data_IF_901418928573
#
_entry.id   IF_901418928573
#
_cell.length_a   1.000
_cell.length_b   1.000
_cell.length_c   1.000
_cell.angle_alpha   90.00
_cell.angle_beta   90.00
_cell.angle_gamma   90.00
#
_symmetry.space_group_name_H-M   'P 1'
#
loop_
_entity.id
_entity.type
_entity.pdbx_description
1 polymer ?
#
# COMPACT_ATOMS: atom_id res chain seq x y z
N UNK A 1 29.22 19.06 20.07
CA UNK A 1 29.57 17.70 19.19
C UNK A 1 28.34 17.47 17.78
N UNK A 2 28.10 18.06 17.17
CA UNK A 2 26.90 17.68 16.10
C UNK A 2 27.60 18.44 14.50
N UNK A 3 28.55 18.19 14.17
CA UNK A 3 29.17 18.42 12.91
C UNK A 3 29.29 17.65 11.96
N UNK A 4 29.56 16.14 12.56
CA UNK A 4 30.16 15.05 11.46
C UNK A 4 29.61 14.05 11.20
N UNK A 5 28.21 14.08 10.77
CA UNK A 5 27.37 13.09 9.94
C UNK A 5 26.80 13.37 9.15
N UNK A 6 27.08 14.64 8.57
CA UNK A 6 26.30 15.00 7.40
C UNK A 6 27.38 14.31 5.75
N UNK A 7 28.70 13.67 6.01
CA UNK A 7 29.52 13.63 4.51
C UNK A 7 29.21 12.61 3.89
N UNK A 8 28.60 11.60 3.75
CA UNK A 8 28.48 10.17 3.65
C UNK A 8 26.98 9.28 2.95
N UNK A 9 25.84 10.54 3.12
CA UNK A 9 24.76 9.75 2.18
C UNK A 9 24.72 10.99 0.82
N UNK A 10 25.83 11.00 0.49
CA UNK A 10 25.79 11.49 -0.88
C UNK A 10 25.92 10.69 -2.13
N UNK A 11 26.00 9.59 -1.94
CA UNK A 11 26.88 8.77 -2.92
C UNK A 11 25.78 7.47 -3.32
N UNK A 12 24.57 7.19 -3.06
CA UNK A 12 24.02 5.97 -3.29
C UNK A 12 22.55 6.74 -4.08
N UNK A 13 22.13 7.64 -4.52
CA UNK A 13 20.96 7.99 -5.57
C UNK A 13 21.39 8.94 -6.32
N UNK A 14 21.52 8.78 -7.58
CA UNK A 14 21.61 9.61 -8.49
C UNK A 14 20.20 9.89 -9.09
N UNK A 15 19.15 9.17 -8.59
CA UNK A 15 18.13 9.47 -9.14
C UNK A 15 16.93 10.89 -8.34
N UNK A 16 17.17 10.83 -6.93
CA UNK A 16 16.79 12.13 -6.31
C UNK A 16 17.19 14.17 -6.49
N UNK A 17 18.47 13.43 -7.44
CA UNK A 17 18.28 14.78 -8.18
C UNK A 17 17.77 15.39 -9.63
N UNK A 18 16.93 14.00 -10.13
CA UNK A 18 16.64 14.31 -10.93
C UNK A 18 14.93 15.46 -10.61
N UNK A 19 14.26 15.17 -9.71
CA UNK A 19 13.37 16.31 -9.45
C UNK A 19 13.29 17.54 -8.92
N UNK A 20 14.78 18.01 -8.50
CA UNK A 20 14.58 19.51 -8.42
C UNK A 20 15.36 20.05 -9.70
N UNK A 21 14.07 20.55 -10.56
CA UNK A 21 13.60 21.58 -11.60
C UNK A 21 13.61 22.66 -10.88
N UNK A 22 14.55 23.83 -10.66
CA UNK A 22 14.53 25.11 -10.28
C UNK A 22 15.61 26.00 -11.47
N UNK A 23 14.64 26.23 -12.28
CA UNK A 23 15.00 27.55 -13.21
C UNK A 23 15.71 27.33 -14.50
N UNK A 24 15.41 26.38 -15.27
CA UNK A 24 15.94 26.36 -16.80
C UNK A 24 14.95 25.96 -17.87
N UNK A 25 14.44 26.86 -18.50
CA UNK A 25 13.57 26.83 -19.74
C UNK A 25 13.61 25.49 -20.53
N UNK A 26 14.68 24.85 -20.79
CA UNK A 26 14.80 23.69 -21.61
C UNK A 26 14.43 22.58 -20.70
N UNK A 27 14.70 22.39 -19.41
CA UNK A 27 14.34 21.57 -18.75
C UNK A 27 12.76 21.18 -18.05
N UNK A 28 11.88 21.64 -18.72
CA UNK A 28 10.73 21.56 -18.30
C UNK A 28 9.78 20.38 -18.70
N UNK A 29 10.24 20.43 -20.04
CA UNK A 29 9.53 19.17 -20.66
C UNK A 29 10.21 17.88 -20.52
N UNK A 30 11.44 18.05 -19.62
CA UNK A 30 12.18 16.47 -19.21
C UNK A 30 11.87 16.04 -17.63
N UNK A 31 11.75 17.12 -17.26
CA UNK A 31 10.95 17.41 -15.88
C UNK A 31 10.01 17.19 -15.67
N UNK A 32 8.99 17.24 -16.27
CA UNK A 32 7.45 17.04 -16.23
C UNK A 32 7.17 15.12 -16.90
N UNK A 33 8.29 15.05 -17.68
CA UNK A 33 8.21 13.75 -17.98
C UNK A 33 8.56 12.89 -16.93
N UNK A 34 9.72 13.67 -16.71
CA UNK A 34 10.30 12.54 -15.23
C UNK A 34 9.42 12.63 -13.91
N UNK A 35 8.66 13.13 -13.93
CA UNK A 35 7.67 13.12 -12.86
C UNK A 35 6.59 12.47 -13.41
N UNK A 36 5.51 12.41 -14.56
CA UNK A 36 4.87 11.64 -15.15
C UNK A 36 5.22 9.98 -14.86
N UNK A 37 6.52 9.95 -15.05
CA UNK A 37 7.30 8.43 -15.11
C UNK A 37 7.33 7.79 -14.01
N UNK A 38 8.31 9.26 -13.13
CA UNK A 38 8.01 8.79 -11.20
C UNK A 38 6.39 8.37 -10.99
N UNK A 39 5.73 9.06 -11.37
CA UNK A 39 4.19 8.94 -10.46
C UNK A 39 4.01 8.09 -11.09
N UNK A 40 3.72 7.86 -12.42
CA UNK A 40 3.43 6.35 -13.12
C UNK A 40 3.76 5.04 -12.77
N UNK A 41 5.06 5.05 -12.05
CA UNK A 41 6.19 4.13 -12.17
C UNK A 41 5.24 3.51 -10.23
N UNK A 42 5.28 4.73 -9.32
CA UNK A 42 4.76 4.03 -8.45
C UNK A 42 3.93 3.91 -8.31
N UNK A 43 2.63 4.35 -8.61
CA UNK A 43 1.17 3.94 -9.06
C UNK A 43 0.78 2.51 -9.51
N UNK A 44 1.55 2.31 -10.18
CA UNK A 44 1.42 1.59 -11.30
C UNK A 44 2.14 -0.40 -10.66
N UNK A 45 3.34 0.32 -9.65
CA UNK A 45 4.53 -0.77 -9.75
C UNK A 45 3.44 -2.05 -8.52
N UNK A 46 2.90 -1.59 -7.57
CA UNK A 46 1.57 -2.45 -6.95
C UNK A 46 1.11 -3.08 -7.67
N UNK A 47 0.07 -2.82 -8.34
CA UNK A 47 -0.85 -3.67 -9.24
C UNK A 47 -0.24 -4.64 -9.77
N UNK A 48 0.80 -4.04 -10.66
CA UNK A 48 1.72 -5.45 -11.53
C UNK A 48 2.35 -6.27 -10.74
N UNK A 49 2.77 -5.98 -9.24
CA UNK A 49 2.72 -7.03 -8.51
C UNK A 49 1.69 -8.23 -8.09
N UNK A 50 0.66 -7.19 -7.97
CA UNK A 50 -1.11 -8.32 -7.74
C UNK A 50 -1.00 -9.28 -8.95
N UNK A 51 -0.45 -8.47 -10.08
CA UNK A 51 -1.28 -9.38 -11.33
C UNK A 51 0.23 -10.35 -11.57
N UNK A 52 1.72 -10.26 -11.43
CA UNK A 52 2.71 -10.86 -11.01
C UNK A 52 1.91 -12.07 -10.11
N UNK A 53 1.65 -11.90 -9.15
CA UNK A 53 0.97 -13.05 -7.85
C UNK A 53 0.30 -13.77 -8.20
N UNK A 54 -1.13 -13.15 -9.37
CA UNK A 54 -2.03 -14.14 -9.65
C UNK A 54 -1.55 -14.76 -10.97
N UNK A 55 -0.55 -14.83 -11.56
CA UNK A 55 0.18 -15.31 -12.60
C UNK A 55 0.68 -16.56 -12.28
N UNK A 56 0.83 -16.84 -10.81
CA UNK A 56 1.75 -17.66 -10.12
C UNK A 56 0.81 -19.19 -10.55
N UNK A 57 -0.43 -18.50 -10.87
CA UNK A 57 -1.49 -19.68 -11.06
C UNK A 57 -0.84 -20.86 -12.69
N UNK A 58 0.18 -20.01 -13.70
CA UNK A 58 0.39 -20.46 -14.63
C UNK A 58 1.88 -21.65 -14.31
N UNK A 59 2.10 -21.34 -13.59
CA UNK A 59 3.41 -21.99 -13.13
C UNK A 59 3.14 -22.97 -11.65
N UNK A 60 2.13 -22.70 -10.96
CA UNK A 60 2.01 -23.64 -9.83
C UNK A 60 0.69 -24.08 -9.79
N UNK A 61 1.14 -25.61 -10.19
CA UNK A 61 0.10 -26.96 -10.05
C UNK A 61 -1.24 -27.32 -8.77
N UNK A 62 -0.29 -26.45 -7.27
CA UNK A 62 -1.01 -26.70 -6.02
C UNK A 62 -1.09 -25.11 -5.24
N UNK A 63 -2.26 -25.19 -4.63
CA UNK A 63 -2.34 -23.75 -3.40
C UNK A 63 -0.58 -23.85 -2.73
N UNK A 64 -0.16 -22.61 -2.35
CA UNK A 64 0.87 -23.31 -1.10
C UNK A 64 0.54 -23.77 -0.31
N UNK A 65 2.03 -24.35 0.82
CA UNK A 65 1.40 -25.37 1.98
C UNK A 65 1.06 -24.25 3.09
N UNK A 66 -0.46 -24.54 3.54
CA UNK A 66 -1.04 -24.21 4.33
C UNK A 66 0.28 -23.16 5.64
N UNK A 67 1.25 -23.76 6.20
CA UNK A 67 2.51 -23.00 6.56
C UNK A 67 2.80 -21.65 5.53
N UNK A 68 3.34 -21.97 4.42
CA UNK A 68 3.52 -21.02 3.74
C UNK A 68 2.58 -19.75 3.01
N UNK A 69 1.74 -20.32 3.06
CA UNK A 69 0.57 -19.38 3.29
C UNK A 69 0.16 -18.43 4.35
N UNK A 70 -0.01 -19.09 5.67
CA UNK A 70 0.54 -18.30 7.07
C UNK A 70 1.57 -17.43 6.83
N UNK A 71 2.67 -17.52 6.78
CA UNK A 71 3.82 -16.94 6.79
C UNK A 71 3.85 -15.78 5.97
N UNK A 72 3.27 -15.78 4.77
CA UNK A 72 3.00 -14.78 3.83
C UNK A 72 2.29 -13.98 3.94
N UNK A 73 0.82 -14.54 4.49
CA UNK A 73 -0.11 -13.46 5.08
C UNK A 73 0.50 -12.47 6.63
N UNK A 74 1.28 -13.36 7.23
CA UNK A 74 1.99 -12.70 8.45
C UNK A 74 2.95 -11.36 7.63
N UNK A 75 3.74 -11.90 6.91
CA UNK A 75 4.67 -11.04 6.20
C UNK A 75 4.04 -9.68 5.75
N UNK A 76 2.83 -9.95 5.18
CA UNK A 76 1.93 -8.47 4.88
C UNK A 76 1.41 -7.84 5.91
N UNK A 77 0.78 -8.42 6.80
CA UNK A 77 0.43 -8.19 8.14
C UNK A 77 1.40 -7.03 8.89
N UNK A 78 2.66 -7.54 8.95
CA UNK A 78 3.61 -6.65 9.16
C UNK A 78 3.95 -5.40 7.99
N UNK A 79 4.03 -5.68 7.02
CA UNK A 79 4.38 -4.60 6.51
C UNK A 79 3.63 -3.31 6.57
N UNK A 80 1.89 -3.74 6.01
CA UNK A 80 0.84 -2.84 6.40
C UNK A 80 1.02 -2.26 7.61
N UNK A 81 1.13 -3.05 8.51
CA UNK A 81 1.15 -2.04 10.12
C UNK A 81 2.52 -1.30 10.55
N UNK A 82 3.80 -1.30 9.58
CA UNK A 82 4.68 -0.41 9.72
C UNK A 82 4.29 0.78 8.70
N UNK A 83 3.75 0.53 7.14
CA UNK A 83 3.23 1.12 6.44
C UNK A 83 2.27 2.21 6.72
N UNK A 84 1.03 1.25 7.78
CA UNK A 84 -0.10 2.37 8.19
C UNK A 84 0.31 3.94 9.30
N UNK A 85 1.99 3.42 10.06
CA UNK A 85 2.10 4.01 11.29
C UNK A 85 3.27 4.78 10.25
N UNK A 86 4.72 4.67 9.70
CA UNK A 86 5.39 5.41 9.68
C UNK A 86 5.16 6.40 7.95
N UNK A 87 4.31 5.73 7.08
CA UNK A 87 4.28 6.52 5.40
C UNK A 87 2.73 7.10 5.93
N UNK A 88 1.97 7.02 6.73
CA UNK A 88 0.43 7.50 7.25
C UNK A 88 0.34 8.39 8.42
N UNK A 89 0.70 7.73 9.47
CA UNK A 89 0.08 8.48 10.51
C UNK A 89 0.78 9.55 11.16
N UNK A 90 2.26 9.34 10.90
CA UNK A 90 3.36 10.04 11.59
C UNK A 90 3.28 11.59 10.36
N UNK A 91 3.51 11.64 9.16
CA UNK A 91 3.31 12.37 8.20
C UNK A 91 1.87 13.14 8.44
N UNK A 92 0.44 12.35 8.66
CA UNK A 92 -0.66 13.13 9.19
C UNK A 92 -0.34 14.20 10.17
N UNK A 93 -0.01 13.25 11.33
CA UNK A 93 0.27 13.92 12.89
C UNK A 93 1.28 15.25 12.34
N UNK A 94 2.21 15.59 11.76
CA UNK A 94 3.40 16.64 11.70
C UNK A 94 2.36 17.32 10.56
N UNK A 95 1.55 17.23 9.64
CA UNK A 95 0.98 17.84 8.76
C UNK A 95 -0.15 18.62 9.37
N UNK A 96 -0.90 18.03 11.27
CA UNK A 96 -1.75 18.64 11.35
C UNK A 96 -1.09 19.48 12.79
N UNK A 97 0.05 19.34 13.03
CA UNK A 97 0.99 20.12 13.84
C UNK A 97 1.08 21.74 12.94
N UNK A 98 1.16 21.39 11.50
CA UNK A 98 1.64 22.54 10.62
C UNK A 98 0.13 23.50 9.98
N UNK A 99 -1.04 22.96 10.58
CA UNK A 99 -2.40 23.77 10.78
C UNK A 99 -2.46 24.16 11.71
N UNK A 100 -1.96 23.94 12.89
CA UNK A 100 -2.22 24.76 14.12
C UNK A 100 -3.85 24.19 14.73
N UNK A 101 -3.65 22.73 14.40
CA UNK A 101 -4.99 21.87 14.69
C UNK A 101 -4.27 21.10 15.78
N UNK A 102 -5.11 20.73 16.74
CA UNK A 102 -4.62 19.97 17.92
C UNK A 102 -4.27 18.01 17.17
N UNK A 103 -3.17 18.13 17.59
CA UNK A 103 -2.51 17.44 16.67
C UNK A 103 -2.86 15.63 16.63
N UNK A 104 -3.24 15.13 17.49
CA UNK A 104 -4.15 13.94 17.85
C UNK A 104 -5.25 13.99 16.97
N UNK A 105 -6.03 15.03 16.51
CA UNK A 105 -7.53 15.28 16.22
C UNK A 105 -7.87 14.89 15.29
N UNK A 106 -7.20 15.03 13.91
CA UNK A 106 -7.38 14.16 12.40
C UNK A 106 -7.29 13.08 12.46
N UNK A 107 -5.71 13.10 13.06
CA UNK A 107 -4.90 11.51 12.99
C UNK A 107 -6.16 10.26 13.31
N UNK A 108 -6.46 10.70 15.16
CA UNK A 108 -7.23 9.53 15.93
C UNK A 108 -8.35 9.63 15.20
N UNK A 109 -9.26 10.86 14.74
CA UNK A 109 -10.59 10.42 14.18
C UNK A 109 -10.54 9.61 12.90
N UNK A 110 -9.76 10.50 11.75
CA UNK A 110 -9.38 9.65 10.68
C UNK A 110 -9.66 8.53 10.58
N UNK A 111 -8.66 8.01 11.40
CA UNK A 111 -8.38 6.27 11.73
C UNK A 111 -9.60 5.43 12.15
N UNK A 112 -10.03 6.33 12.77
CA UNK A 112 -11.37 5.61 13.09
C UNK A 112 -12.67 5.66 12.04
N UNK A 113 -13.11 6.68 11.42
CA UNK A 113 -13.67 6.67 10.76
C UNK A 113 -13.11 6.09 8.86
N UNK A 114 -11.85 5.91 9.16
CA UNK A 114 -11.62 5.36 7.64
C UNK A 114 -11.77 3.49 8.35
N UNK A 115 -11.37 3.31 8.99
CA UNK A 115 -11.88 1.31 10.18
C UNK A 115 -13.53 1.93 9.65
N UNK A 116 -14.32 2.17 10.25
CA UNK A 116 -15.50 2.35 10.41
C UNK A 116 -15.96 2.45 8.93
N UNK A 117 -15.40 3.26 8.01
CA UNK A 117 -16.00 3.26 6.49
C UNK A 117 -16.17 2.29 5.65
N UNK A 118 -14.44 1.30 5.98
CA UNK A 118 -14.19 0.24 5.33
C UNK A 118 -14.96 -1.17 5.77
N UNK A 119 -15.67 -1.12 7.18
CA UNK A 119 -16.46 -1.72 7.57
C UNK A 119 -18.10 -1.58 6.99
N UNK A 120 -18.49 -0.58 7.17
CA UNK A 120 -19.59 -0.31 6.18
C UNK A 120 -19.75 -0.38 4.49
N UNK A 121 -18.00 0.09 4.36
CA UNK A 121 -18.28 -1.12 2.74
C UNK A 121 -18.64 -2.20 2.48
N UNK A 122 -17.66 -3.08 3.26
CA UNK A 122 -17.92 -4.69 3.61
C UNK A 122 -19.44 -5.07 4.17
N UNK A 123 -19.88 -4.57 4.44
CA UNK A 123 -21.51 -4.69 5.11
C UNK A 123 -22.22 -4.55 3.81
N UNK A 124 -21.82 -3.73 3.25
CA UNK A 124 -23.12 -3.08 2.17
C UNK A 124 -23.23 -3.56 0.89
N UNK A 125 -21.65 -4.73 1.06
CA UNK A 125 -21.14 -4.87 -0.43
C UNK A 125 -21.40 -6.64 -0.28
N UNK A 126 -21.37 -7.25 0.96
CA UNK A 126 -21.73 -8.15 0.84
C UNK A 126 -22.88 -8.36 1.18
N UNK A 127 -24.27 -7.53 1.55
CA UNK A 127 -25.13 -7.87 1.52
C UNK A 127 -25.92 -7.50 -0.59
N UNK A 128 -25.06 -7.44 -1.19
CA UNK A 128 -25.36 -7.01 -2.55
C UNK A 128 -25.03 -8.54 -3.38
N UNK A 129 -23.48 -9.20 -2.59
CA UNK A 129 -23.44 -10.59 -3.29
C UNK A 129 -23.42 -11.32 -2.64
N UNK A 130 -24.44 -12.26 -2.59
CA UNK A 130 -25.19 -13.33 -1.68
C UNK A 130 -24.29 -14.35 -1.96
N UNK A 131 -23.39 -14.42 -2.61
CA UNK A 131 -22.70 -15.96 -3.34
C UNK A 131 -21.62 -15.89 -3.26
N UNK A 132 -20.71 -16.89 -2.16
CA UNK A 132 -19.53 -17.55 -1.73
C UNK A 132 -18.35 -16.93 -2.44
N UNK A 133 -18.10 -17.43 -3.72
CA UNK A 133 -16.96 -17.00 -4.37
C UNK A 133 -16.62 -15.78 -5.15
N UNK A 134 -17.42 -15.14 -5.07
CA UNK A 134 -18.11 -13.37 -5.71
C UNK A 134 -17.48 -12.60 -4.58
N UNK A 135 -17.85 -12.92 -2.81
CA UNK A 135 -17.20 -12.78 -1.62
C UNK A 135 -15.79 -12.41 -1.71
N UNK A 136 -15.08 -13.31 -1.75
CA UNK A 136 -13.48 -13.42 -1.46
C UNK A 136 -13.18 -12.74 -2.62
N UNK A 137 -13.62 -12.81 -3.76
CA UNK A 137 -12.77 -11.54 -4.52
C UNK A 137 -13.33 -10.15 -4.32
N UNK A 138 -14.71 -10.12 -4.12
CA UNK A 138 -14.85 -8.53 -3.25
C UNK A 138 -14.10 -7.96 -2.24
N UNK A 139 -13.85 -9.17 -1.43
CA UNK A 139 -13.19 -8.42 -0.16
C UNK A 139 -11.80 -7.97 -0.69
N UNK A 140 -11.23 -8.87 -1.34
CA UNK A 140 -9.52 -8.47 -2.08
C UNK A 140 -10.02 -6.74 -2.59
N UNK A 141 -10.78 -6.97 -3.47
CA UNK A 141 -10.98 -5.80 -4.23
C UNK A 141 -10.83 -4.77 -3.07
N UNK A 142 -11.63 -4.58 -2.70
CA UNK A 142 -12.07 -3.94 -1.04
C UNK A 142 -10.66 -3.48 -0.31
N UNK A 143 -9.97 -4.15 -0.81
CA UNK A 143 -8.67 -4.30 0.39
C UNK A 143 -7.46 -3.05 -0.71
N UNK A 144 -7.37 -3.85 -1.45
CA UNK A 144 -6.78 -2.80 -2.96
C UNK A 144 -6.97 -1.71 -2.82
N UNK A 145 -8.32 -0.87 -2.70
CA UNK A 145 -8.56 0.19 -3.17
C UNK A 145 -7.80 1.05 -1.96
N UNK A 146 -7.83 0.80 -0.71
CA UNK A 146 -7.01 1.69 0.20
C UNK A 146 -5.50 1.27 0.19
N UNK A 147 -4.86 0.55 -0.44
CA UNK A 147 -3.80 0.27 -0.42
C UNK A 147 -3.43 1.05 -1.86
N UNK A 148 -3.89 1.51 -2.78
CA UNK A 148 -3.75 2.61 -3.96
C UNK A 148 -4.12 3.71 -3.24
N UNK A 149 -4.57 3.64 -2.69
CA UNK A 149 -4.88 5.92 -1.87
C UNK A 149 -3.69 5.78 -1.27
N UNK A 150 -3.24 5.18 -0.44
CA UNK A 150 -2.11 5.32 -0.11
C UNK A 150 -0.73 5.65 -1.04
N UNK A 151 -0.17 4.84 -1.78
CA UNK A 151 0.44 4.83 -3.08
C UNK A 151 0.29 6.41 -3.38
N UNK A 152 -0.87 6.74 -3.79
CA UNK A 152 -1.38 7.98 -4.64
C UNK A 152 -1.33 9.14 -3.32
N UNK A 153 -1.61 8.86 -2.12
CA UNK A 153 -1.45 10.24 -1.63
C UNK A 153 0.20 10.26 -1.50
N UNK A 154 0.98 9.52 -1.35
CA UNK A 154 2.52 9.57 -0.82
C UNK A 154 3.05 10.15 -2.57
N UNK A 155 2.49 9.33 -3.66
CA UNK A 155 2.86 10.06 -5.07
C UNK A 155 2.79 11.90 -5.27
N UNK A 156 1.50 12.17 -4.95
CA UNK A 156 1.25 13.85 -4.73
C UNK A 156 2.01 14.52 -3.73
N UNK A 157 2.31 13.78 -2.44
CA UNK A 157 3.61 14.27 -1.36
C UNK A 157 4.73 14.31 -1.82
N UNK A 158 5.36 13.39 -2.77
CA UNK A 158 6.58 13.62 -3.48
C UNK A 158 6.58 14.71 -5.04
N UNK A 159 5.68 14.57 -5.34
CA UNK A 159 5.13 16.05 -6.46
C UNK A 159 5.21 16.95 -6.22
N UNK A 160 4.64 17.43 -4.76
CA UNK A 160 4.57 18.46 -4.17
C UNK A 160 5.67 19.45 -3.70
N UNK A 161 7.04 18.40 -3.94
CA UNK A 161 8.39 18.76 -3.61
C UNK A 161 8.82 18.76 -2.39
N UNK A 162 8.01 17.89 -1.16
CA UNK A 162 8.09 17.68 0.40
C UNK A 162 9.49 17.20 0.10
N UNK A 163 10.09 17.98 1.33
CA UNK A 163 11.28 16.78 1.68
C UNK A 163 11.13 15.56 2.23
N UNK A 164 11.87 14.89 1.08
CA UNK A 164 12.06 12.66 1.22
C UNK A 164 10.85 12.08 1.21
N UNK A 165 9.49 13.14 0.52
CA UNK A 165 8.57 12.29 0.12
C UNK A 165 8.86 11.23 -0.64
N UNK A 166 9.87 11.52 -1.80
CA UNK A 166 9.97 10.62 -2.95
C UNK A 166 10.50 9.21 -2.70
N UNK A 167 11.40 9.09 -1.56
CA UNK A 167 12.03 8.18 -0.39
C UNK A 167 10.60 7.44 -0.26
N UNK A 168 10.12 7.93 0.90
CA UNK A 168 9.10 7.32 1.42
C UNK A 168 7.74 7.10 0.45
N UNK A 169 7.66 7.40 -1.21
CA UNK A 169 6.54 7.09 -1.94
C UNK A 169 7.19 5.90 -2.09
N UNK A 170 8.28 5.98 -2.64
CA UNK A 170 8.90 4.28 -3.31
C UNK A 170 8.91 3.65 -2.22
N UNK A 171 9.45 3.78 -1.02
CA UNK A 171 9.61 2.68 0.23
C UNK A 171 7.97 1.86 0.15
N UNK A 172 7.09 3.01 0.48
CA UNK A 172 5.60 2.80 0.28
C UNK A 172 5.44 1.63 -0.84
N UNK A 173 5.18 2.13 -1.83
CA UNK A 173 5.14 1.51 -2.91
C UNK A 173 5.86 -0.44 -3.46
N UNK A 174 7.50 -0.07 -2.92
CA UNK A 174 8.05 -1.45 -2.80
C UNK A 174 7.40 -2.36 -1.70
N UNK A 175 6.86 -1.69 -0.62
CA UNK A 175 6.37 -2.38 0.43
C UNK A 175 5.10 -3.54 0.36
N UNK A 176 4.10 -2.20 -0.38
CA UNK A 176 2.72 -2.53 -0.95
C UNK A 176 2.95 -3.83 -2.05
N UNK A 177 4.00 -3.08 -3.39
CA UNK A 177 4.45 -4.45 -4.31
C UNK A 177 4.55 -5.85 -3.60
N UNK A 178 5.53 -6.10 -2.76
CA UNK A 178 5.93 -7.25 -2.01
C UNK A 178 4.97 -7.77 -1.67
N UNK A 179 4.16 -7.61 -0.39
CA UNK A 179 2.91 -8.36 -0.41
C UNK A 179 2.00 -8.63 -1.14
N UNK A 180 2.07 -7.71 -2.38
CA UNK A 180 0.63 -7.78 -3.03
C UNK A 180 0.71 -9.30 -4.03
N UNK A 181 2.25 -9.67 -4.44
CA UNK A 181 2.55 -10.86 -4.96
C UNK A 181 1.97 -11.98 -4.19
N UNK A 182 2.29 -12.74 -2.94
CA UNK A 182 1.40 -13.44 -2.13
C UNK A 182 -0.32 -13.01 -2.54
N UNK A 183 -0.54 -11.95 -2.45
CA UNK A 183 -1.89 -11.51 -2.24
C UNK A 183 -2.70 -12.04 -3.70
N UNK A 184 -1.91 -11.81 -5.13
CA UNK A 184 -2.26 -12.39 -6.22
C UNK A 184 -2.52 -13.87 -6.48
N UNK A 185 -1.63 -14.34 -5.74
CA UNK A 185 -1.62 -15.54 -5.77
C UNK A 185 -3.32 -16.27 -4.40
N UNK A 186 -3.27 -15.55 -3.96
CA UNK A 186 -3.86 -15.95 -2.83
C UNK A 186 -5.55 -16.07 -3.43
N UNK A 187 -5.75 -14.76 -4.30
CA UNK A 187 -7.03 -14.93 -5.02
C UNK A 187 -7.21 -15.89 -6.44
N UNK A 188 -6.05 -15.77 -6.99
CA UNK A 188 -6.17 -16.65 -8.35
C UNK A 188 -5.62 -18.44 -7.91
N UNK A 189 -5.19 -18.86 -7.36
CA UNK A 189 -4.84 -20.50 -7.01
C UNK A 189 -6.48 -20.58 -6.34
N UNK A 190 -6.76 -20.47 -5.22
CA UNK A 190 -8.29 -21.06 -4.88
C UNK A 190 -9.33 -21.02 -6.17
N UNK A 191 -9.43 -20.34 -6.93
CA UNK A 191 -10.27 -20.24 -8.18
C UNK A 191 -9.81 -21.23 -9.23
N UNK A 192 -8.68 -21.50 -9.28
CA UNK A 192 -8.29 -22.41 -9.97
C UNK A 192 -8.62 -23.77 -9.70
N UNK A 193 -8.04 -24.28 -8.47
CA UNK A 193 -8.30 -25.38 -7.83
C UNK A 193 -10.15 -25.19 -7.36
N UNK A 194 -10.89 -24.47 -7.51
CA UNK A 194 -12.33 -24.16 -7.53
C UNK A 194 -13.06 -24.91 -8.85
N UNK A 195 -12.03 -25.46 -10.20
CA UNK A 195 -12.65 -26.09 -11.53
C UNK A 195 -12.98 -24.68 -12.41
N UNK A 196 -12.28 -22.97 -12.51
CA UNK A 196 -12.13 -22.47 -13.17
C UNK A 196 -11.45 -22.79 -13.95
N UNK A 197 -11.22 -22.07 -15.33
CA UNK A 197 -10.19 -22.63 -16.23
C UNK A 197 -8.86 -20.76 -15.44
N UNK A 198 -7.59 -21.67 -15.31
CA UNK A 198 -6.36 -21.35 -15.29
C UNK A 198 -6.46 -19.60 -15.76
N UNK A 199 -6.95 -18.75 -16.86
CA UNK A 199 -7.29 -17.77 -17.39
C UNK A 199 -7.97 -17.19 -16.69
N UNK A 200 -9.24 -17.86 -16.65
CA UNK A 200 -10.05 -17.02 -15.65
C UNK A 200 -9.92 -16.60 -14.11
N UNK A 201 -9.04 -17.70 -13.79
CA UNK A 201 -8.45 -17.16 -12.27
C UNK A 201 -7.61 -16.81 -12.33
N UNK A 202 -6.63 -16.12 -13.10
CA UNK A 202 -5.77 -15.04 -13.17
C UNK A 202 -6.28 -13.97 -13.49
N UNK A 203 -7.02 -13.74 -14.64
CA UNK A 203 -8.02 -12.37 -14.57
C UNK A 203 -8.74 -12.00 -13.56
N UNK A 204 -9.46 -13.02 -12.68
CA UNK A 204 -10.21 -12.58 -11.50
C UNK A 204 -9.01 -11.68 -10.40
N UNK A 205 -8.13 -12.40 -10.06
CA UNK A 205 -6.68 -11.72 -9.55
C UNK A 205 -6.24 -10.75 -10.24
N UNK A 206 -6.14 -10.81 -11.12
CA UNK A 206 -5.60 -9.67 -11.68
C UNK A 206 -6.35 -7.66 -11.91
N UNK A 207 -7.35 -8.22 -12.04
CA UNK A 207 -8.48 -7.70 -11.55
C UNK A 207 -8.58 -7.09 -10.66
N UNK A 208 -8.83 -7.64 -9.30
CA UNK A 208 -8.67 -7.17 -8.32
C UNK A 208 -7.52 -5.99 -7.85
N UNK A 209 -6.34 -6.40 -8.64
CA UNK A 209 -5.16 -5.08 -8.58
C UNK A 209 -5.49 -4.00 -9.31
N UNK A 210 -6.18 -4.00 -10.19
CA UNK A 210 -6.69 -3.22 -11.08
C UNK A 210 -7.48 -2.45 -10.44
N UNK A 211 -8.07 -2.05 -9.26
CA UNK A 211 -8.88 -1.17 -8.15
C UNK A 211 -7.22 -0.51 -7.67
N UNK A 212 -6.55 -1.01 -7.44
CA UNK A 212 -5.25 -0.45 -6.68
C UNK A 212 -4.80 1.51 -7.48
N UNK A 213 -4.59 1.29 -8.60
CA UNK A 213 -4.26 2.36 -9.66
C UNK A 213 -5.60 3.29 -9.88
N UNK A 214 -6.53 2.65 -9.58
CA UNK A 214 -7.98 3.73 -9.48
C UNK A 214 -7.93 4.37 -8.52
N UNK A 215 -7.70 3.70 -7.01
CA UNK A 215 -7.97 4.17 -5.76
C UNK A 215 -6.63 5.00 -5.39
N UNK A 216 -5.18 4.96 -6.21
CA UNK A 216 -4.25 6.05 -6.16
C UNK A 216 -4.53 7.13 -6.96
N UNK A 217 -5.01 6.88 -8.24
CA UNK A 217 -5.68 8.82 -9.00
C UNK A 217 -6.69 8.97 -8.10
N UNK A 218 -7.40 8.81 -7.69
CA UNK A 218 -8.37 9.07 -6.97
C UNK A 218 -7.72 10.35 -5.68
N UNK A 219 -7.29 9.44 -4.82
CA UNK A 219 -6.28 9.61 -3.93
C UNK A 219 -5.48 10.87 -4.26
N UNK A 220 -4.79 10.71 -5.47
CA UNK A 220 -4.13 11.84 -5.67
C UNK A 220 -4.49 12.95 -6.03
N UNK A 221 -5.65 12.70 -6.72
CA UNK A 221 -6.41 13.95 -7.42
C UNK A 221 -7.19 14.95 -6.19
N UNK A 222 -7.16 14.10 -5.41
CA UNK A 222 -7.64 14.43 -4.25
C UNK A 222 -6.98 15.54 -3.32
N UNK A 223 -5.82 15.03 -3.55
CA UNK A 223 -4.65 15.29 -2.68
C UNK A 223 -4.14 16.99 -2.79
N UNK A 224 -4.66 17.37 -4.00
CA UNK A 224 -3.99 18.23 -5.01
C UNK A 224 -5.80 19.18 -4.40
N UNK A 225 -6.59 19.18 -4.05
CA UNK A 225 -7.51 19.85 -3.96
C UNK A 225 -7.64 20.46 -2.71
N UNK A 226 -7.18 19.49 -1.50
CA UNK A 226 -7.53 20.35 -0.22
C UNK A 226 -6.26 20.08 0.94
N UNK A 227 -5.28 20.55 0.45
CA UNK A 227 -4.57 20.18 1.21
C UNK A 227 -4.60 20.08 3.20
N UNK A 228 -5.65 20.73 3.37
CA UNK A 228 -6.51 20.99 4.81
C UNK A 228 -6.80 18.97 4.85
N UNK A 229 -7.58 18.24 3.82
CA UNK A 229 -7.93 17.03 4.03
C UNK A 229 -6.81 16.35 4.22
N UNK A 230 -5.65 16.38 3.86
CA UNK A 230 -4.80 15.27 3.95
C UNK A 230 -4.33 14.40 4.91
N UNK A 231 -4.12 15.30 6.10
CA UNK A 231 -4.07 14.34 7.45
C UNK A 231 -5.29 13.59 7.69
N UNK A 232 -6.45 13.98 7.33
CA UNK A 232 -7.81 13.02 7.49
C UNK A 232 -7.67 12.17 6.87
N UNK A 233 -7.72 12.43 5.24
CA UNK A 233 -7.47 11.33 4.20
C UNK A 233 -6.29 10.31 4.82
N UNK A 234 -5.08 10.71 4.55
CA UNK A 234 -4.13 9.41 5.37
C UNK A 234 -4.11 8.60 6.27
N UNK A 235 -4.60 9.22 7.33
CA UNK A 235 -5.16 8.72 8.62
C UNK A 235 -6.70 7.75 8.30
N UNK A 236 -7.63 7.81 7.37
CA UNK A 236 -8.45 7.26 7.07
C UNK A 236 -7.73 5.98 6.21
N UNK A 237 -7.22 5.81 4.97
CA UNK A 237 -6.69 4.97 4.75
C UNK A 237 -5.91 4.56 5.67
N UNK A 238 -4.97 4.58 6.58
CA UNK A 238 -3.85 4.07 7.83
C UNK A 238 -5.21 3.63 8.24
N UNK A 239 -6.35 3.92 8.68
CA UNK A 239 -7.81 3.17 9.44
C UNK A 239 -8.09 2.20 8.97
N UNK A 240 -8.20 1.91 7.03
CA UNK A 240 -8.60 1.01 6.56
C UNK A 240 -7.12 -0.21 6.19
N UNK A 241 -6.20 -0.01 6.22
CA UNK A 241 -5.32 -0.84 6.40
C UNK A 241 -5.69 -1.64 7.93
N UNK A 242 -5.42 -0.92 8.89
CA UNK A 242 -5.21 -1.28 9.98
C UNK A 242 -6.05 -2.51 10.41
N UNK A 243 -7.54 -2.08 9.90
CA UNK A 243 -8.64 -2.77 9.96
C UNK A 243 -8.75 -4.12 9.49
N UNK A 244 -8.08 -4.20 7.81
CA UNK A 244 -7.94 -5.08 7.15
C UNK A 244 -7.07 -5.79 8.06
N UNK A 245 -5.97 -5.87 8.02
CA UNK A 245 -5.02 -6.72 8.69
C UNK A 245 -5.11 -7.22 9.77
N UNK A 246 -6.27 -6.82 10.98
CA UNK A 246 -6.64 -7.05 12.00
C UNK A 246 -7.84 -8.11 11.55
N UNK A 247 -8.68 -7.86 11.01
CA UNK A 247 -9.55 -9.01 10.71
C UNK A 247 -9.34 -10.19 9.74
N UNK A 248 -8.19 -9.99 8.66
CA UNK A 248 -8.22 -11.13 8.07
C UNK A 248 -6.73 -11.60 7.83
N UNK A 249 -5.49 -10.60 7.86
CA UNK A 249 -4.29 -11.14 7.71
C UNK A 249 -3.82 -11.63 9.04
N UNK A 250 -3.72 -10.93 10.04
CA UNK A 250 -2.95 -11.42 11.88
C UNK A 250 -3.92 -12.89 11.77
N UNK A 251 -5.34 -13.29 11.54
CA UNK A 251 -6.16 -14.43 11.82
C UNK A 251 -5.58 -15.10 11.06
N UNK A 252 -5.15 -15.07 9.98
CA UNK A 252 -5.01 -16.07 8.78
C UNK A 252 -3.24 -16.74 9.44
N UNK A 253 -2.55 -15.59 9.51
CA UNK A 253 -1.09 -15.55 9.69
C UNK A 253 -0.82 -16.63 11.43
N UNK A 254 -1.83 -16.56 12.25
CA UNK A 254 -1.97 -17.19 13.50
C UNK A 254 -2.40 -18.33 13.82
N UNK A 255 -3.56 -19.02 12.35
CA UNK A 255 -4.03 -19.88 12.52
C UNK A 255 -3.27 -21.36 13.14
N UNK A 256 -3.88 -22.05 13.56
CA UNK A 256 -3.43 -22.92 14.52
C UNK A 256 -2.27 -23.28 15.32
N UNK A 257 -2.26 -22.01 16.46
CA UNK A 257 -0.90 -21.29 16.98
C UNK A 257 1.09 -22.29 16.20
N UNK A 258 0.87 -21.88 15.24
CA UNK A 258 1.99 -21.78 14.53
C UNK A 258 3.36 -20.52 14.82
N UNK A 259 4.18 -20.53 15.33
CA UNK A 259 4.82 -19.26 15.75
C UNK A 259 6.04 -18.85 14.67
N UNK A 260 5.85 -19.44 13.33
CA UNK A 260 6.58 -18.89 12.14
C UNK A 260 5.16 -18.00 11.43
N UNK A 261 4.35 -17.88 12.09
CA UNK A 261 3.28 -16.94 11.08
C UNK A 261 3.44 -15.16 11.99
N UNK A 262 3.90 -15.55 13.63
CA UNK A 262 3.82 -14.45 14.41
C UNK A 262 4.98 -13.91 14.25
N UNK A 263 5.98 -14.52 13.58
CA UNK A 263 7.57 -14.52 13.48
C UNK A 263 7.72 -13.54 12.20
N UNK A 264 6.80 -13.71 11.53
CA UNK A 264 6.60 -13.06 9.62
C UNK A 264 6.28 -11.99 10.18
N UNK A 265 5.00 -11.57 10.58
CA UNK A 265 4.35 -10.38 10.93
C UNK A 265 5.51 -9.84 11.98
N UNK A 266 6.11 -9.92 12.64
CA UNK A 266 7.34 -8.92 13.34
C UNK A 266 8.23 -8.79 12.06
N UNK A 267 8.74 -9.88 11.42
CA UNK A 267 9.54 -9.89 9.71
C UNK A 267 9.41 -8.59 8.74
N UNK A 268 8.14 -8.73 8.66
CA UNK A 268 7.23 -7.83 7.69
C UNK A 268 6.78 -6.23 8.37
N UNK A 269 7.23 -5.96 9.57
CA UNK A 269 7.02 -4.52 10.04
C UNK A 269 8.22 -4.08 9.93
N UNK A 270 9.51 -5.08 10.85
CA UNK A 270 10.86 -4.61 10.85
C UNK A 270 11.46 -4.43 9.19
N UNK A 271 10.87 -5.03 8.33
CA UNK A 271 11.55 -5.29 6.81
C UNK A 271 10.95 -3.18 6.25
N UNK A 272 9.70 -3.39 6.52
CA UNK A 272 8.96 -1.56 5.82
C UNK A 272 9.55 -1.00 6.70
N UNK A 273 9.75 -0.81 8.13
CA UNK A 273 10.28 -0.50 8.89
C UNK A 273 11.48 0.63 8.28
N UNK A 274 12.36 -0.82 7.92
CA UNK A 274 13.67 -0.77 7.46
C UNK A 274 13.74 0.37 6.56
N UNK A 275 13.18 0.23 5.07
CA UNK A 275 12.43 0.34 3.64
C UNK A 275 12.59 2.18 4.21
N UNK A 276 11.23 2.56 5.31
CA UNK A 276 10.79 3.99 5.54
C UNK A 276 11.83 4.52 6.03
N UNK A 277 12.93 3.89 6.81
CA UNK A 277 14.24 4.59 7.48
C UNK A 277 15.49 4.97 6.73
N UNK A 278 15.30 3.56 6.17
CA UNK A 278 16.51 3.82 4.99
C UNK A 278 16.41 4.37 3.62
N UNK A 279 15.52 4.91 2.99
CA UNK A 279 14.86 5.50 1.85
C UNK A 279 14.69 6.63 2.26
#
# INVERSE_FOLDING_TARGET
MKKSLRGNQQAFLPCVHLLRCRNIKWAKGECVLNQIVFAAGVLLFPAVCTTLGAAGVFLLRRSAAPRTQRVLSGMAAGIMLAASVWSLLLPAIERTRELGVAAWVPPSAGLVLGAAGLLRLESMAGQLLQRGKSRMVLAVTLHNLPEGMVVGLAAALALSGEPDAVSGALALSLGIGLQNIPEGAAVSLPLAHSGRTRLQAFGAGAASGLVEPLGALAAFALAGWVQAALPWLMSAAAGCMVCVTAQEMIPEAVEQDEPAGVVSIVLGFALMMALDVAL
#
